data_IF_480987093519
#
_entry.id   IF_480987093519
#
_cell.length_a   1.000
_cell.length_b   1.000
_cell.length_c   1.000
_cell.angle_alpha   90.00
_cell.angle_beta   90.00
_cell.angle_gamma   90.00
#
_symmetry.space_group_name_H-M   'P 1'
#
loop_
_entity.id
_entity.type
_entity.pdbx_description
1 polymer ?
#
# COMPACT_ATOMS: atom_id res chain seq x y z
N UNK A 1 -34.16 28.42 22.32
CA UNK A 1 -34.38 27.15 21.95
C UNK A 1 -33.18 27.14 22.08
N UNK A 2 -32.73 26.40 23.04
CA UNK A 2 -31.39 26.18 22.78
C UNK A 2 -30.60 24.62 21.69
N UNK A 3 -29.97 25.34 20.82
CA UNK A 3 -29.19 23.88 19.73
C UNK A 3 -28.85 23.26 20.72
N UNK A 4 -29.34 22.01 20.55
CA UNK A 4 -28.62 20.47 21.80
C UNK A 4 -27.33 20.13 20.50
N UNK A 5 -25.85 20.27 21.40
CA UNK A 5 -24.81 20.34 20.19
C UNK A 5 -24.75 18.27 20.60
N UNK A 6 -26.11 17.82 20.47
CA UNK A 6 -25.82 15.66 20.28
C UNK A 6 -24.85 15.74 18.92
N UNK A 7 -24.84 16.56 17.64
CA UNK A 7 -24.27 15.71 16.59
C UNK A 7 -22.72 15.85 15.89
N UNK A 8 -21.79 16.05 16.81
CA UNK A 8 -20.79 16.22 16.41
C UNK A 8 -20.12 14.74 17.15
N UNK A 9 -20.64 14.47 17.88
CA UNK A 9 -20.20 12.84 17.87
C UNK A 9 -20.18 11.38 17.26
N UNK A 10 -21.43 11.52 16.25
CA UNK A 10 -21.39 11.04 15.33
C UNK A 10 -20.62 10.80 14.30
N UNK A 11 -20.53 11.99 13.67
CA UNK A 11 -19.48 12.73 13.12
C UNK A 11 -17.85 12.06 13.18
N UNK A 12 -17.52 12.15 14.30
CA UNK A 12 -16.09 11.75 14.82
C UNK A 12 -15.97 10.02 14.82
N UNK A 13 -17.26 9.50 15.13
CA UNK A 13 -17.19 7.66 15.02
C UNK A 13 -16.79 7.53 13.98
N UNK A 14 -18.24 8.31 12.49
CA UNK A 14 -18.23 7.70 11.67
C UNK A 14 -16.66 8.31 10.71
N UNK A 15 -15.79 9.41 11.14
CA UNK A 15 -14.57 9.52 10.79
C UNK A 15 -13.33 8.26 11.03
N UNK A 16 -13.27 8.13 12.36
CA UNK A 16 -12.10 6.86 12.82
C UNK A 16 -12.65 5.67 12.05
N UNK A 17 -14.11 4.96 12.01
CA UNK A 17 -14.72 4.22 11.26
C UNK A 17 -13.77 4.55 9.73
N UNK A 18 -14.11 5.48 8.85
CA UNK A 18 -13.76 5.56 7.60
C UNK A 18 -12.29 5.46 7.63
N UNK A 19 -11.30 6.29 8.91
CA UNK A 19 -10.14 6.02 8.66
C UNK A 19 -9.31 4.99 8.64
N UNK A 20 -10.13 3.76 9.27
CA UNK A 20 -9.39 2.47 9.70
C UNK A 20 -9.71 2.11 8.61
N UNK A 21 -11.28 2.11 7.57
CA UNK A 21 -11.33 1.30 6.29
C UNK A 21 -10.12 1.52 5.35
N UNK A 22 -9.72 3.02 5.39
CA UNK A 22 -8.53 3.23 3.96
C UNK A 22 -7.36 2.54 4.69
N UNK A 23 -6.95 2.56 5.78
CA UNK A 23 -5.50 1.92 6.17
C UNK A 23 -5.75 0.67 5.83
N UNK A 24 -7.12 -0.14 6.19
CA UNK A 24 -7.33 -1.75 5.61
C UNK A 24 -7.08 -2.09 4.50
N UNK A 25 -7.84 -0.99 3.48
CA UNK A 25 -8.02 -0.97 2.21
C UNK A 25 -6.41 -0.75 1.42
N UNK A 26 -5.40 0.48 1.94
CA UNK A 26 -4.24 0.46 1.38
C UNK A 26 -3.20 -0.83 1.78
N UNK A 27 -3.63 -1.55 3.33
CA UNK A 27 -2.71 -2.88 3.42
C UNK A 27 -3.48 -4.06 2.50
N UNK A 28 -4.26 -4.05 2.23
CA UNK A 28 -5.72 -5.42 1.42
C UNK A 28 -4.57 -4.55 0.03
N UNK A 29 -4.62 -3.49 -0.50
CA UNK A 29 -3.77 -3.30 -1.80
C UNK A 29 -2.14 -3.71 -1.98
N UNK A 30 -1.77 -3.17 -0.86
CA UNK A 30 -0.24 -3.76 -0.62
C UNK A 30 0.23 -5.08 -1.12
N UNK A 31 -0.64 -5.98 -0.20
CA UNK A 31 -0.60 -7.62 0.01
C UNK A 31 -1.05 -7.91 -1.69
N UNK A 32 -1.63 -7.35 -1.95
CA UNK A 32 -2.39 -7.85 -3.83
C UNK A 32 -1.44 -7.49 -4.18
N UNK A 33 -0.76 -6.19 -4.37
CA UNK A 33 0.22 -6.06 -5.06
C UNK A 33 1.46 -6.51 -4.95
N UNK A 34 2.14 -6.84 -3.69
CA UNK A 34 3.04 -8.19 -3.89
C UNK A 34 2.84 -9.17 -4.09
N UNK A 35 1.97 -9.98 -3.99
CA UNK A 35 1.49 -11.13 -4.76
C UNK A 35 1.55 -11.45 -6.27
N UNK A 36 0.68 -10.07 -6.42
CA UNK A 36 0.85 -9.62 -8.29
C UNK A 36 2.10 -9.80 -8.96
N UNK A 37 3.00 -8.96 -8.08
CA UNK A 37 4.38 -8.45 -8.99
C UNK A 37 5.38 -9.98 -8.45
N UNK A 38 5.02 -10.52 -7.47
CA UNK A 38 5.50 -12.46 -7.15
C UNK A 38 5.48 -13.09 -8.46
N UNK A 39 3.97 -13.25 -9.23
CA UNK A 39 3.40 -14.11 -9.88
C UNK A 39 4.25 -14.13 -11.19
N UNK A 40 3.99 -12.40 -11.97
CA UNK A 40 4.95 -11.67 -12.94
C UNK A 40 6.12 -12.39 -12.97
N UNK A 41 7.09 -12.28 -12.06
CA UNK A 41 8.31 -12.61 -12.18
C UNK A 41 8.37 -13.95 -11.89
N UNK A 42 7.53 -14.91 -11.95
CA UNK A 42 7.47 -16.37 -11.99
C UNK A 42 7.14 -16.52 -13.44
N UNK A 43 6.28 -16.02 -14.13
CA UNK A 43 5.74 -15.82 -15.32
C UNK A 43 7.32 -16.02 -16.12
N UNK A 44 7.79 -14.78 -16.04
CA UNK A 44 8.88 -14.11 -16.55
C UNK A 44 9.96 -14.86 -16.81
N UNK A 45 10.41 -16.13 -15.46
CA UNK A 45 11.43 -16.95 -15.25
C UNK A 45 10.97 -17.96 -16.07
N UNK A 46 10.05 -18.70 -16.21
CA UNK A 46 9.33 -19.63 -17.21
C UNK A 46 9.22 -19.28 -19.12
N UNK A 47 9.18 -18.43 -19.29
CA UNK A 47 9.62 -17.90 -20.54
C UNK A 47 11.36 -17.90 -20.87
N UNK A 48 11.88 -17.82 -19.83
CA UNK A 48 13.36 -18.02 -20.18
C UNK A 48 13.94 -19.38 -20.62
N UNK A 49 14.10 -20.23 -21.22
CA UNK A 49 14.58 -21.38 -21.64
C UNK A 49 16.12 -21.32 -20.80
N UNK A 50 16.25 -22.31 -20.02
CA UNK A 50 16.94 -22.83 -19.36
C UNK A 50 18.96 -23.24 -20.03
N UNK A 51 18.63 -23.26 -21.34
CA UNK A 51 19.53 -23.69 -21.84
C UNK A 51 20.14 -22.04 -22.17
N UNK A 52 19.72 -21.11 -22.19
CA UNK A 52 20.11 -19.77 -22.77
C UNK A 52 21.37 -19.79 -22.18
N UNK A 53 22.34 -19.25 -23.36
CA UNK A 53 23.50 -18.65 -22.51
C UNK A 53 23.73 -17.48 -21.62
N UNK A 54 22.87 -16.91 -21.58
CA UNK A 54 22.81 -15.96 -20.13
C UNK A 54 21.88 -16.00 -19.32
N UNK A 55 21.49 -16.93 -18.97
CA UNK A 55 20.45 -17.27 -18.49
C UNK A 55 20.24 -16.59 -17.00
N UNK A 56 20.97 -17.11 -16.00
CA UNK A 56 21.85 -16.48 -15.38
C UNK A 56 21.96 -15.07 -14.72
N UNK A 57 22.24 -14.23 -16.03
CA UNK A 57 21.87 -13.18 -15.77
C UNK A 57 20.22 -12.39 -16.15
N UNK A 58 19.94 -13.43 -16.56
CA UNK A 58 18.82 -12.48 -17.48
C UNK A 58 17.60 -12.94 -15.18
N UNK A 59 17.58 -14.03 -15.32
CA UNK A 59 17.40 -14.44 -13.58
C UNK A 59 17.98 -13.42 -13.09
N UNK A 60 18.75 -12.80 -12.75
CA UNK A 60 19.43 -12.03 -11.58
C UNK A 60 18.85 -10.66 -11.66
N UNK A 61 18.81 -10.54 -12.98
CA UNK A 61 17.73 -8.85 -13.35
C UNK A 61 16.21 -8.77 -13.32
N UNK A 62 15.75 -10.10 -13.54
CA UNK A 62 14.27 -10.38 -13.34
C UNK A 62 14.19 -10.34 -11.70
N UNK A 63 15.02 -11.00 -10.70
CA UNK A 63 15.12 -10.58 -9.02
C UNK A 63 15.22 -9.26 -8.78
N UNK A 64 15.98 -8.76 -9.55
CA UNK A 64 16.65 -6.98 -9.16
C UNK A 64 15.58 -6.42 -9.40
N UNK A 65 15.07 -6.17 -10.42
CA UNK A 65 13.66 -5.74 -11.19
C UNK A 65 12.37 -5.91 -9.97
N UNK A 66 12.12 -7.34 -9.24
CA UNK A 66 10.89 -7.85 -8.73
C UNK A 66 11.47 -7.15 -7.57
N UNK A 67 12.55 -6.87 -6.98
CA UNK A 67 12.79 -6.74 -5.06
C UNK A 67 12.68 -5.17 -5.07
N UNK A 68 13.19 -4.09 -6.24
CA UNK A 68 12.98 -2.75 -6.49
C UNK A 68 11.76 -2.57 -6.75
N UNK A 69 10.73 -3.01 -7.73
CA UNK A 69 9.43 -2.76 -7.34
C UNK A 69 8.55 -2.82 -6.26
N UNK A 70 9.07 -3.79 -6.00
CA UNK A 70 8.78 -4.04 -3.68
C UNK A 70 8.31 -3.07 -3.06
N UNK A 71 10.31 -2.88 -2.85
CA UNK A 71 10.79 -1.54 -2.22
C UNK A 71 10.00 -0.12 -2.73
N UNK A 72 9.80 0.03 -4.18
CA UNK A 72 8.98 1.50 -4.71
C UNK A 72 7.42 1.32 -3.73
N UNK A 73 6.81 0.19 -4.10
CA UNK A 73 5.83 0.30 -3.79
C UNK A 73 5.51 -0.05 -1.64
N UNK A 74 6.39 0.15 -1.12
CA UNK A 74 6.57 -0.01 0.05
C UNK A 74 6.90 1.91 0.60
N UNK A 75 7.53 2.17 -0.68
CA UNK A 75 7.58 3.85 -0.08
C UNK A 75 6.39 4.36 -0.54
N UNK A 76 5.69 4.68 -2.05
CA UNK A 76 4.68 4.70 -2.48
C UNK A 76 3.40 4.47 -1.17
N UNK A 77 3.35 3.86 -0.33
CA UNK A 77 2.44 3.16 0.46
C UNK A 77 2.60 3.91 2.00
N UNK A 78 3.91 3.99 2.05
CA UNK A 78 4.49 4.53 3.36
C UNK A 78 4.40 6.27 3.84
N UNK A 79 4.07 6.61 2.55
CA UNK A 79 4.27 8.26 2.19
C UNK A 79 2.50 8.59 1.92
N UNK A 80 1.90 7.75 1.35
CA UNK A 80 -0.25 7.96 1.73
C UNK A 80 -0.20 8.02 3.48
N UNK A 81 0.06 6.76 4.14
CA UNK A 81 0.18 6.30 5.17
C UNK A 81 0.08 7.22 5.85
N UNK A 82 1.79 8.38 5.77
CA UNK A 82 2.38 9.79 6.48
C UNK A 82 0.97 10.52 6.13
N UNK A 83 0.55 10.62 4.99
CA UNK A 83 -0.27 12.00 4.83
C UNK A 83 -1.47 11.73 5.55
N UNK A 84 -1.53 10.40 5.80
CA UNK A 84 -3.50 10.20 6.29
C UNK A 84 -3.07 10.65 8.11
N UNK A 85 -1.82 10.05 8.27
CA UNK A 85 -1.73 10.02 9.86
C UNK A 85 -1.23 11.98 10.34
N UNK A 86 -0.87 12.59 9.36
CA UNK A 86 -0.46 14.14 9.26
C UNK A 86 -1.91 14.75 9.42
N UNK A 87 -2.77 14.33 8.45
CA UNK A 87 -4.39 14.98 8.19
C UNK A 87 -5.14 14.26 9.77
N UNK A 88 -5.01 13.32 10.43
CA UNK A 88 -5.71 12.84 11.53
C UNK A 88 -5.05 13.63 12.49
N UNK A 89 -3.53 14.19 12.97
CA UNK A 89 -3.11 14.54 13.94
C UNK A 89 -3.86 16.22 14.03
N UNK A 90 -3.73 16.72 12.78
CA UNK A 90 -4.22 18.07 12.77
C UNK A 90 -5.83 18.38 13.07
N UNK A 91 -6.73 16.69 12.72
CA UNK A 91 -7.66 17.07 12.87
C UNK A 91 -8.16 16.80 14.60
N UNK A 92 -7.18 16.04 15.30
CA UNK A 92 -7.65 15.81 16.52
C UNK A 92 -7.05 17.23 17.37
N UNK A 93 -5.62 17.85 16.99
CA UNK A 93 -5.52 18.90 17.31
C UNK A 93 -6.23 20.33 17.28
N UNK A 94 -6.99 20.18 16.53
CA UNK A 94 -7.79 21.51 16.49
C UNK A 94 -9.34 21.17 16.71
N UNK A 95 -9.89 20.34 17.35
CA UNK A 95 -10.87 19.84 18.33
C UNK A 95 -10.28 19.76 19.39
#
# INVERSE_FOLDING_TARGET
MLFRPKKIHRIFFLYWFLLAYIIAALIFWFVTLTRQNENMANVRRQEIAATHPHYNTLIAKINNDHSRKVKQYVGEGATFFLVILFGAILFLKRN
#
